data_IF_674520987256
#
_entry.id   IF_674520987256
#
_cell.length_a   1.000
_cell.length_b   1.000
_cell.length_c   1.000
_cell.angle_alpha   90.00
_cell.angle_beta   90.00
_cell.angle_gamma   90.00
#
_symmetry.space_group_name_H-M   'P 1'
#
loop_
_entity.id
_entity.type
_entity.pdbx_description
1 polymer ?
#
# COMPACT_ATOMS: atom_id res chain seq x y z
N UNK A 1 -22.38 13.70 38.00
CA UNK A 1 -21.61 12.18 37.87
C UNK A 1 -20.97 12.28 38.73
N UNK A 2 -20.80 11.64 40.13
CA UNK A 2 -20.29 11.62 41.84
C UNK A 2 -19.55 10.23 42.04
N UNK A 3 -20.37 9.37 41.50
CA UNK A 3 -20.44 7.51 42.35
C UNK A 3 -20.48 6.45 41.57
N UNK A 4 -19.89 6.56 40.62
CA UNK A 4 -20.30 5.43 39.70
C UNK A 4 -18.57 5.72 38.65
N UNK A 5 -17.84 4.38 39.20
CA UNK A 5 -16.65 4.31 37.87
C UNK A 5 -16.63 3.21 37.02
N UNK A 6 -15.84 3.22 35.65
CA UNK A 6 -15.81 2.15 34.55
C UNK A 6 -15.22 0.75 35.76
N UNK A 7 -15.71 -0.44 35.37
CA UNK A 7 -15.45 -1.78 36.12
C UNK A 7 -14.16 -2.40 35.21
N UNK A 8 -12.78 -2.48 36.11
CA UNK A 8 -12.42 -2.63 35.10
C UNK A 8 -12.09 -4.07 34.19
N UNK A 9 -11.07 -4.36 33.44
CA UNK A 9 -11.37 -5.70 32.69
C UNK A 9 -11.97 -5.63 31.05
N UNK A 10 -13.24 -4.67 30.98
CA UNK A 10 -14.01 -4.56 29.86
C UNK A 10 -13.02 -4.09 28.96
N UNK A 11 -13.18 -5.05 27.84
CA UNK A 11 -12.78 -4.57 26.30
C UNK A 11 -13.39 -3.69 25.38
N UNK A 12 -12.51 -2.73 25.16
CA UNK A 12 -13.18 -1.55 24.38
C UNK A 12 -13.20 -2.29 22.64
N UNK A 13 -14.54 -2.16 22.13
CA UNK A 13 -15.14 -2.76 21.42
C UNK A 13 -15.36 -2.20 19.81
N UNK A 14 -15.47 -0.72 20.28
CA UNK A 14 -15.74 0.79 18.96
C UNK A 14 -14.46 0.78 18.21
N UNK A 15 -14.39 1.17 17.02
CA UNK A 15 -13.15 1.60 16.19
C UNK A 15 -12.54 2.69 16.94
N UNK A 16 -11.21 2.22 17.10
CA UNK A 16 -10.43 3.35 17.48
C UNK A 16 -10.24 4.90 16.42
N UNK A 17 -9.82 6.13 16.96
CA UNK A 17 -9.93 6.85 15.97
C UNK A 17 -8.48 6.72 16.10
N UNK A 18 -7.79 7.99 14.49
CA UNK A 18 -6.47 7.69 14.16
C UNK A 18 -5.44 7.82 15.62
N UNK A 19 -5.65 8.61 16.28
CA UNK A 19 -4.63 9.13 17.20
C UNK A 19 -4.48 8.29 18.30
N UNK A 20 -5.96 7.46 18.76
CA UNK A 20 -5.81 5.99 19.02
C UNK A 20 -4.65 5.01 18.52
N UNK A 21 -5.41 4.37 17.30
CA UNK A 21 -4.89 3.51 16.49
C UNK A 21 -2.84 3.88 16.31
N UNK A 22 -2.43 5.14 15.91
CA UNK A 22 -0.94 5.90 16.37
C UNK A 22 -0.70 5.63 17.36
N UNK A 23 -1.14 5.47 18.49
CA UNK A 23 -0.87 5.63 20.09
C UNK A 23 -0.87 3.91 20.35
N UNK A 24 -1.67 3.28 19.81
CA UNK A 24 -1.55 1.33 20.00
C UNK A 24 -0.37 1.07 19.23
N UNK A 25 -0.07 1.69 18.19
CA UNK A 25 0.78 0.97 17.17
C UNK A 25 2.13 1.19 17.69
N UNK A 26 2.02 2.37 18.39
CA UNK A 26 3.62 3.05 19.11
C UNK A 26 4.07 2.21 20.66
N UNK A 27 2.93 2.02 20.94
CA UNK A 27 2.74 1.04 22.16
C UNK A 27 3.10 -0.67 21.64
N UNK A 28 2.89 -1.05 21.08
CA UNK A 28 2.60 -2.77 20.65
C UNK A 28 3.62 -2.66 19.38
N UNK A 29 4.33 -2.32 18.74
CA UNK A 29 5.56 -2.71 17.75
C UNK A 29 6.37 -2.46 17.46
N UNK A 30 7.15 -3.67 18.56
CA UNK A 30 8.42 -3.93 19.23
C UNK A 30 8.88 -4.49 17.80
N UNK A 31 10.68 -4.12 18.14
CA UNK A 31 11.62 -4.59 17.33
C UNK A 31 11.76 -6.49 17.52
N UNK A 32 11.92 -7.58 16.70
CA UNK A 32 12.47 -8.64 16.83
C UNK A 32 12.72 -9.06 18.30
N UNK A 33 14.10 -8.82 17.89
CA UNK A 33 14.81 -8.95 19.88
C UNK A 33 14.16 -8.56 20.59
N UNK A 34 13.37 -7.11 21.11
CA UNK A 34 12.78 -6.63 22.33
C UNK A 34 11.30 -7.56 22.17
N UNK A 35 10.33 -8.51 21.14
CA UNK A 35 9.26 -9.32 22.00
C UNK A 35 10.04 -10.37 22.46
N UNK A 36 11.29 -11.02 21.70
CA UNK A 36 11.83 -12.54 22.17
C UNK A 36 12.35 -12.68 23.70
N UNK A 37 12.63 -11.25 24.02
CA UNK A 37 12.75 -11.08 25.87
C UNK A 37 11.98 -10.84 26.24
N UNK A 38 10.75 -10.08 25.73
CA UNK A 38 9.38 -10.14 26.32
C UNK A 38 8.72 -11.82 26.53
N UNK A 39 8.69 -11.86 25.67
CA UNK A 39 8.53 -13.63 25.81
C UNK A 39 8.80 -14.54 26.82
N UNK A 40 10.12 -14.36 26.33
CA UNK A 40 11.45 -15.10 27.23
C UNK A 40 10.98 -14.29 28.69
N UNK A 41 11.04 -13.74 29.17
CA UNK A 41 10.27 -12.76 30.42
C UNK A 41 9.21 -13.14 30.73
N UNK A 42 8.23 -13.26 29.75
CA UNK A 42 6.71 -13.61 30.58
C UNK A 42 6.86 -15.09 31.09
N UNK A 43 7.33 -16.09 30.14
CA UNK A 43 7.23 -17.56 30.88
C UNK A 43 8.39 -17.61 32.12
N UNK A 44 9.34 -17.00 32.36
CA UNK A 44 9.98 -16.69 33.50
C UNK A 44 8.71 -16.35 34.54
N UNK A 45 8.63 -15.14 34.86
CA UNK A 45 7.26 -13.99 35.18
C UNK A 45 5.82 -15.89 35.79
N UNK A 46 5.55 -15.77 34.66
CA UNK A 46 4.20 -16.88 35.27
C UNK A 46 4.83 -18.19 35.75
N UNK A 47 5.89 -18.42 35.54
CA UNK A 47 6.63 -19.65 36.47
C UNK A 47 5.97 -21.08 36.12
N UNK A 48 5.42 -21.28 34.91
CA UNK A 48 4.50 -22.60 35.07
C UNK A 48 5.14 -23.96 35.36
N UNK A 49 6.63 -24.17 35.91
CA UNK A 49 7.02 -25.49 36.70
C UNK A 49 6.21 -25.52 38.12
N UNK A 50 5.71 -24.23 38.93
CA UNK A 50 5.41 -24.07 40.04
C UNK A 50 4.02 -24.38 40.22
N UNK A 51 3.44 -24.58 39.10
CA UNK A 51 1.70 -24.51 39.34
C UNK A 51 1.40 -26.29 39.31
N UNK A 52 1.02 -26.16 40.80
CA UNK A 52 0.27 -27.56 40.68
C UNK A 52 -0.51 -28.63 39.91
N UNK A 53 -1.41 -27.67 39.85
CA UNK A 53 -2.35 -28.29 38.67
C UNK A 53 -1.74 -28.66 37.89
N UNK A 54 -0.97 -27.94 36.81
CA UNK A 54 -0.89 -28.46 35.37
C UNK A 54 0.93 -29.49 35.51
N UNK A 55 1.66 -29.18 36.56
CA UNK A 55 2.37 -30.33 36.92
C UNK A 55 2.41 -31.11 37.34
N UNK A 56 1.41 -31.37 38.74
CA UNK A 56 1.04 -32.84 39.78
C UNK A 56 -0.46 -33.23 39.16
N UNK A 57 -0.82 -32.95 38.48
CA UNK A 57 -2.69 -33.35 37.87
C UNK A 57 -2.26 -34.15 36.83
N UNK A 58 -2.01 -33.24 35.49
CA UNK A 58 -1.60 -33.21 34.56
C UNK A 58 -0.54 -33.72 33.79
N UNK A 59 0.47 -33.86 34.53
CA UNK A 59 1.66 -34.58 34.36
C UNK A 59 2.64 -33.73 33.09
N UNK A 60 2.18 -32.00 32.94
CA UNK A 60 3.10 -31.58 31.83
C UNK A 60 3.96 -30.73 32.58
N UNK A 61 5.10 -30.84 31.16
CA UNK A 61 6.51 -29.56 32.05
C UNK A 61 6.31 -28.57 30.78
N UNK A 62 6.51 -27.44 31.02
CA UNK A 62 6.46 -26.30 30.12
C UNK A 62 8.15 -25.84 30.01
N UNK A 63 8.69 -25.54 28.71
CA UNK A 63 10.58 -25.30 28.85
C UNK A 63 10.02 -23.92 28.37
N UNK A 64 11.43 -23.82 29.21
CA UNK A 64 11.05 -22.39 29.38
C UNK A 64 12.13 -21.62 28.34
N UNK A 65 12.73 -22.34 27.34
CA UNK A 65 13.93 -21.31 26.04
C UNK A 65 12.67 -21.89 25.24
N UNK A 66 12.97 -21.12 24.23
CA UNK A 66 12.33 -21.14 22.25
C UNK A 66 12.56 -22.44 22.14
N UNK A 67 11.51 -22.60 20.84
CA UNK A 67 11.57 -23.88 20.43
C UNK A 67 12.52 -23.44 19.27
N UNK A 68 13.77 -24.23 18.89
CA UNK A 68 14.56 -24.13 18.25
C UNK A 68 14.36 -25.15 16.92
N UNK A 69 13.93 -24.38 15.62
CA UNK A 69 14.05 -24.90 14.28
C UNK A 69 14.88 -24.87 13.50
N UNK A 70 15.20 -26.12 12.41
CA UNK A 70 15.95 -26.10 11.41
C UNK A 70 15.39 -25.36 10.29
N UNK A 71 15.77 -23.93 10.18
CA UNK A 71 15.10 -22.46 8.79
C UNK A 71 16.28 -22.74 7.77
N UNK A 72 15.79 -22.50 7.00
CA UNK A 72 16.82 -22.11 5.33
C UNK A 72 16.03 -21.03 5.07
N UNK A 73 17.51 -20.13 4.72
CA UNK A 73 16.91 -18.78 3.77
C UNK A 73 17.19 -19.22 1.71
N UNK A 74 16.15 -19.02 1.53
CA UNK A 74 15.88 -19.60 0.05
C UNK A 74 16.90 -18.52 -0.43
N UNK A 75 17.68 -18.83 -1.56
CA UNK A 75 17.83 -18.14 -2.92
C UNK A 75 16.78 -17.22 -3.36
N UNK A 76 16.62 -15.73 -3.68
CA UNK A 76 16.28 -15.28 -4.51
C UNK A 76 15.88 -15.60 -5.92
N UNK A 77 15.37 -15.74 -6.70
CA UNK A 77 15.12 -15.75 -8.03
C UNK A 77 15.11 -14.73 -8.59
N UNK A 78 16.35 -14.99 -9.90
CA UNK A 78 16.91 -14.04 -10.92
C UNK A 78 15.57 -13.04 -11.68
N UNK A 79 15.39 -12.15 -11.57
CA UNK A 79 14.50 -11.33 -12.46
C UNK A 79 14.54 -11.02 -13.63
N UNK A 80 14.29 -11.03 -14.43
CA UNK A 80 14.55 -11.29 -16.43
C UNK A 80 13.62 -9.62 -16.58
N UNK A 81 14.12 -9.03 -17.21
CA UNK A 81 13.62 -7.65 -17.79
C UNK A 81 14.10 -7.37 -19.11
N UNK A 82 13.03 -6.78 -20.07
CA UNK A 82 13.59 -6.47 -21.57
C UNK A 82 14.79 -5.85 -21.57
N UNK A 83 15.00 -7.02 -23.09
CA UNK A 83 16.83 -6.96 -22.78
C UNK A 83 16.94 -5.38 -23.72
N UNK A 84 16.27 -4.15 -24.27
CA UNK A 84 16.41 -3.11 -24.48
C UNK A 84 17.11 -1.93 -23.50
N UNK A 85 16.75 -2.82 -21.83
CA UNK A 85 16.85 -1.67 -21.05
C UNK A 85 18.16 -2.00 -20.28
N UNK A 86 19.00 -1.19 -19.64
CA UNK A 86 20.70 -1.04 -19.40
C UNK A 86 20.60 -2.42 -18.71
N UNK A 87 19.44 -2.93 -17.51
CA UNK A 87 20.15 -3.84 -17.03
C UNK A 87 18.35 -5.17 -17.52
N UNK A 88 19.01 -6.08 -17.58
CA UNK A 88 18.38 -7.30 -18.24
C UNK A 88 18.24 -8.22 -16.64
N UNK A 89 18.51 -8.03 -16.05
CA UNK A 89 18.61 -9.46 -15.29
C UNK A 89 19.05 -8.78 -13.47
N UNK A 90 18.04 -9.23 -12.71
CA UNK A 90 18.45 -8.63 -11.29
C UNK A 90 18.32 -9.20 -10.20
N UNK A 91 18.99 -9.83 -9.39
CA UNK A 91 18.88 -10.44 -8.21
C UNK A 91 18.50 -10.38 -7.37
N UNK A 92 17.17 -10.41 -6.78
CA UNK A 92 16.55 -9.83 -5.61
C UNK A 92 17.63 -9.65 -4.39
N UNK A 93 17.62 -7.96 -3.35
CA UNK A 93 18.55 -8.61 -2.03
C UNK A 93 17.53 -8.22 -0.83
N UNK A 94 17.71 -9.07 -0.19
CA UNK A 94 16.68 -8.73 1.06
C UNK A 94 15.08 -8.64 1.06
N UNK A 95 14.58 -9.80 -0.23
CA UNK A 95 13.36 -9.15 -0.10
C UNK A 95 12.66 -8.14 -1.38
N UNK A 96 13.63 -7.27 -2.23
CA UNK A 96 13.54 -5.68 -2.35
C UNK A 96 14.53 -6.00 -4.03
N UNK A 97 13.87 -5.33 -4.69
CA UNK A 97 14.17 -4.69 -5.86
C UNK A 97 13.82 -4.02 -6.28
N UNK A 98 14.27 -2.85 -7.50
CA UNK A 98 13.78 -1.65 -8.21
C UNK A 98 13.43 -1.42 -9.21
N UNK A 99 12.76 -0.66 -10.46
CA UNK A 99 12.98 -0.83 -11.97
C UNK A 99 13.83 0.07 -12.57
N UNK A 100 14.87 1.02 -11.54
CA UNK A 100 16.08 1.43 -11.96
C UNK A 100 16.78 0.95 -12.77
N UNK A 101 17.30 1.81 -14.83
CA UNK A 101 18.02 0.74 -15.56
C UNK A 101 17.36 -0.02 -16.27
N UNK A 102 16.11 -0.67 -15.54
CA UNK A 102 15.10 -1.74 -16.38
C UNK A 102 13.78 -1.30 -17.27
N UNK A 103 13.59 -2.43 -18.07
CA UNK A 103 12.48 -1.63 -19.11
C UNK A 103 11.28 -3.10 -19.03
N UNK A 104 9.94 -2.70 -18.60
CA UNK A 104 9.25 -4.31 -18.36
C UNK A 104 9.12 -4.93 -19.51
N UNK A 105 8.72 -6.63 -19.73
CA UNK A 105 8.86 -7.43 -20.47
C UNK A 105 8.25 -7.15 -21.57
N UNK A 106 6.83 -6.87 -21.43
CA UNK A 106 5.43 -6.40 -22.37
C UNK A 106 5.30 -4.99 -21.97
N UNK A 107 5.45 -4.12 -22.17
CA UNK A 107 4.94 -2.47 -22.05
C UNK A 107 4.06 -2.49 -22.56
N UNK A 108 2.61 -2.53 -22.12
CA UNK A 108 1.89 -1.90 -22.53
C UNK A 108 1.85 -0.38 -23.37
N UNK A 109 0.74 -0.69 -24.35
CA UNK A 109 0.44 0.40 -25.52
C UNK A 109 -1.03 1.35 -24.99
N UNK A 110 -1.05 2.70 -24.81
CA UNK A 110 -1.68 3.53 -24.92
C UNK A 110 -1.21 4.75 -26.01
N UNK A 111 -2.36 4.91 -26.71
CA UNK A 111 -2.62 5.98 -27.88
C UNK A 111 -3.86 6.53 -27.18
N UNK A 112 -4.79 6.57 -26.61
CA UNK A 112 -6.20 6.79 -26.51
C UNK A 112 -6.50 7.18 -25.18
N UNK A 113 -5.73 8.63 -24.35
CA UNK A 113 -5.95 8.73 -22.90
C UNK A 113 -6.06 10.13 -22.82
N UNK A 114 -6.60 10.27 -21.92
CA UNK A 114 -6.52 11.99 -21.18
C UNK A 114 -6.53 11.97 -19.54
N UNK A 115 -6.56 13.22 -19.23
CA UNK A 115 -6.87 13.86 -17.93
C UNK A 115 -7.26 14.62 -17.54
N UNK A 116 -8.07 14.14 -16.13
CA UNK A 116 -8.92 15.45 -15.21
C UNK A 116 -8.46 15.79 -14.22
N UNK A 117 -8.65 16.81 -13.80
CA UNK A 117 -7.81 17.35 -12.52
C UNK A 117 -9.24 17.96 -11.59
N UNK A 118 -9.63 17.32 -10.60
CA UNK A 118 -10.68 17.49 -9.66
C UNK A 118 -9.61 18.90 -8.49
N UNK A 119 -8.97 18.81 -8.15
CA UNK A 119 -8.29 19.72 -7.17
C UNK A 119 -8.24 21.06 -7.10
N UNK A 120 -8.73 22.06 -6.57
CA UNK A 120 -8.45 23.25 -6.55
C UNK A 120 -7.34 23.59 -6.80
N UNK A 121 -6.48 23.42 -5.59
CA UNK A 121 -5.05 23.56 -5.35
C UNK A 121 -3.53 23.13 -6.62
N UNK A 122 -3.99 22.58 -7.34
CA UNK A 122 -2.93 21.97 -8.48
C UNK A 122 -3.08 22.38 -9.59
N UNK A 123 -4.18 23.15 -10.18
CA UNK A 123 -4.89 23.25 -11.17
C UNK A 123 -3.88 23.23 -12.66
N UNK A 124 -3.08 24.06 -12.41
CA UNK A 124 -1.85 24.16 -13.14
C UNK A 124 -0.84 23.26 -13.35
N UNK A 125 -0.18 22.11 -12.63
CA UNK A 125 0.67 20.90 -12.11
C UNK A 125 0.01 19.49 -13.30
N UNK A 126 -1.29 19.58 -13.59
CA UNK A 126 -1.78 18.26 -14.41
C UNK A 126 -0.93 18.19 -15.39
N UNK A 127 -0.81 19.27 -16.18
CA UNK A 127 0.38 19.02 -17.65
C UNK A 127 1.62 18.41 -17.42
N UNK A 128 2.66 19.22 -16.27
CA UNK A 128 3.87 19.02 -16.19
C UNK A 128 3.62 17.11 -15.19
N UNK A 129 2.66 16.86 -14.20
CA UNK A 129 3.04 15.68 -13.57
C UNK A 129 2.61 14.64 -14.92
N UNK A 130 1.34 14.79 -15.97
CA UNK A 130 0.93 14.05 -17.29
C UNK A 130 2.39 14.01 -17.77
N UNK A 131 2.96 15.12 -18.20
CA UNK A 131 4.10 14.83 -19.23
C UNK A 131 5.18 14.00 -18.64
N UNK A 132 6.08 14.08 -17.08
CA UNK A 132 6.46 13.48 -16.57
C UNK A 132 6.18 11.92 -16.56
N UNK A 133 4.62 11.49 -16.19
CA UNK A 133 4.34 10.47 -16.05
C UNK A 133 4.68 9.30 -17.29
N UNK A 134 4.00 10.12 -18.93
CA UNK A 134 4.21 9.83 -19.79
C UNK A 134 6.24 9.60 -20.26
N UNK A 135 6.89 10.40 -20.08
CA UNK A 135 7.92 10.15 -19.88
C UNK A 135 8.69 9.12 -19.06
N UNK A 136 8.21 8.71 -18.03
CA UNK A 136 8.58 7.99 -17.42
C UNK A 136 7.97 6.49 -17.65
N UNK A 137 6.75 6.46 -18.07
CA UNK A 137 5.91 5.02 -18.46
C UNK A 137 6.85 4.44 -20.05
N UNK A 138 7.36 5.74 -20.79
CA UNK A 138 7.81 4.96 -22.13
C UNK A 138 9.62 4.70 -21.50
N UNK A 139 9.92 5.59 -20.74
CA UNK A 139 11.70 5.27 -20.54
C UNK A 139 11.30 4.05 -19.69
N UNK A 140 10.30 3.03 -19.08
CA UNK A 140 10.26 1.82 -18.72
C UNK A 140 9.76 1.07 -19.51
N UNK A 141 9.84 1.36 -20.68
CA UNK A 141 9.25 0.04 -22.04
C UNK A 141 7.81 0.27 -22.56
N UNK A 142 6.86 1.25 -21.93
CA UNK A 142 5.51 1.38 -22.32
C UNK A 142 5.69 2.24 -23.84
N UNK A 143 4.85 1.92 -24.60
CA UNK A 143 4.42 2.80 -25.46
C UNK A 143 3.15 3.95 -25.32
N UNK A 144 3.59 4.98 -24.71
CA UNK A 144 2.46 6.20 -23.99
C UNK A 144 2.77 7.19 -24.82
N UNK A 145 1.43 7.31 -25.43
CA UNK A 145 1.26 8.65 -26.43
C UNK A 145 1.58 10.22 -25.59
N UNK A 146 2.74 10.43 -26.16
CA UNK A 146 3.24 11.95 -25.35
C UNK A 146 2.03 12.92 -25.18
N UNK A 147 1.02 13.35 -26.37
CA UNK A 147 -0.26 14.31 -25.69
C UNK A 147 -1.32 13.30 -25.78
N UNK A 148 -2.11 13.98 -24.92
CA UNK A 148 -3.40 13.71 -24.51
C UNK A 148 -4.70 13.60 -25.71
N UNK A 149 -5.51 12.64 -25.59
CA UNK A 149 -6.36 12.31 -27.17
C UNK A 149 -7.10 13.62 -26.82
N UNK A 150 -7.99 13.64 -25.80
CA UNK A 150 -8.80 14.53 -25.54
C UNK A 150 -7.81 15.39 -24.74
N UNK A 151 -8.60 17.05 -24.80
CA UNK A 151 -7.94 18.37 -24.11
C UNK A 151 -8.31 17.74 -22.33
N UNK A 152 -7.18 17.61 -21.99
CA UNK A 152 -6.96 17.86 -20.80
C UNK A 152 -7.45 18.88 -19.82
N UNK A 153 -8.40 18.70 -18.56
CA UNK A 153 -9.57 19.61 -18.28
C UNK A 153 -9.50 19.75 -16.76
N UNK A 154 -9.48 20.91 -15.86
CA UNK A 154 -9.62 21.40 -14.36
C UNK A 154 -11.31 21.33 -14.13
N UNK A 155 -12.02 20.44 -13.47
CA UNK A 155 -13.07 20.78 -12.96
C UNK A 155 -13.03 20.66 -11.38
N UNK A 156 -14.34 21.51 -10.48
CA UNK A 156 -14.45 21.60 -8.90
C UNK A 156 -14.90 20.01 -9.02
N UNK A 157 -14.88 19.47 -8.14
CA UNK A 157 -14.66 18.10 -6.80
C UNK A 157 -16.44 17.90 -6.82
N UNK A 158 -17.34 18.89 -6.97
CA UNK A 158 -18.74 18.73 -7.30
C UNK A 158 -19.26 18.49 -8.81
N UNK A 159 -18.23 18.88 -9.73
CA UNK A 159 -18.84 18.25 -10.86
C UNK A 159 -18.52 17.21 -11.39
N UNK A 160 -18.29 16.47 -10.61
CA UNK A 160 -17.24 14.69 -11.64
C UNK A 160 -17.84 14.36 -12.12
N UNK A 161 -19.30 13.67 -11.84
CA UNK A 161 -20.35 12.76 -12.65
C UNK A 161 -20.33 13.52 -13.74
N UNK A 162 -20.77 15.18 -14.36
CA UNK A 162 -21.05 15.88 -15.50
C UNK A 162 -19.61 15.85 -15.68
N UNK A 163 -18.41 16.50 -15.67
CA UNK A 163 -17.34 16.15 -16.27
C UNK A 163 -17.24 14.94 -17.09
N UNK A 164 -17.04 13.44 -15.81
CA UNK A 164 -16.65 12.27 -16.80
C UNK A 164 -17.67 12.11 -18.24
N UNK A 165 -18.66 12.55 -18.02
CA UNK A 165 -20.05 11.92 -18.93
C UNK A 165 -19.25 12.91 -19.99
N UNK A 166 -19.25 14.08 -19.73
CA UNK A 166 -18.33 14.84 -21.18
C UNK A 166 -17.46 14.35 -21.39
N UNK A 167 -16.25 14.06 -20.64
CA UNK A 167 -15.12 12.91 -21.44
C UNK A 167 -15.43 11.84 -21.86
N UNK A 168 -16.07 10.95 -21.13
CA UNK A 168 -16.87 10.35 -21.97
C UNK A 168 -17.70 10.20 -23.56
N UNK A 169 -18.95 11.79 -23.70
CA UNK A 169 -19.08 11.75 -25.17
C UNK A 169 -18.31 12.37 -26.05
N UNK A 170 -17.12 12.83 -25.51
CA UNK A 170 -16.09 13.41 -26.85
C UNK A 170 -15.16 11.93 -27.10
N UNK A 171 -14.91 11.18 -26.01
CA UNK A 171 -14.13 9.71 -26.22
C UNK A 171 -14.97 8.99 -27.60
N UNK A 172 -16.48 8.62 -27.39
CA UNK A 172 -17.57 8.37 -28.03
C UNK A 172 -17.80 8.83 -29.51
N UNK A 173 -17.56 10.59 -29.39
CA UNK A 173 -17.17 10.99 -30.72
C UNK A 173 -16.85 11.04 -31.73
N UNK A 174 -15.30 10.77 -31.15
CA UNK A 174 -13.97 10.12 -31.54
C UNK A 174 -14.25 8.98 -32.45
N UNK A 175 -15.21 8.43 -32.40
CA UNK A 175 -14.93 6.68 -32.84
C UNK A 175 -13.50 5.86 -32.08
N UNK A 176 -13.52 6.22 -30.26
CA UNK A 176 -12.09 5.62 -30.54
C UNK A 176 -12.19 5.35 -28.66
N UNK A 177 -12.17 4.02 -28.51
CA UNK A 177 -12.46 3.90 -27.02
C UNK A 177 -11.02 4.35 -26.37
N UNK A 178 -11.52 5.16 -24.97
CA UNK A 178 -10.63 5.74 -23.78
C UNK A 178 -10.07 4.70 -23.22
N UNK A 179 -8.65 4.21 -23.36
CA UNK A 179 -7.80 3.23 -23.02
C UNK A 179 -7.46 3.59 -21.51
N UNK A 180 -7.47 5.23 -20.93
CA UNK A 180 -7.15 5.34 -19.85
C UNK A 180 -7.42 6.42 -19.63
N UNK A 181 -8.15 7.05 -18.53
CA UNK A 181 -8.59 8.18 -18.08
C UNK A 181 -7.62 8.64 -16.49
N UNK A 182 -6.64 9.29 -16.44
CA UNK A 182 -6.53 10.29 -15.21
C UNK A 182 -7.15 10.70 -14.70
N UNK A 183 -7.26 10.68 -13.27
CA UNK A 183 -8.23 11.47 -12.48
C UNK A 183 -7.10 11.98 -11.32
N UNK A 184 -7.25 13.06 -11.12
CA UNK A 184 -6.18 13.78 -9.91
C UNK A 184 -7.26 14.29 -8.96
N UNK A 185 -7.57 13.55 -7.86
CA UNK A 185 -8.32 14.17 -6.76
C UNK A 185 -8.06 15.23 -5.81
N UNK A 186 -9.05 15.35 -5.35
CA UNK A 186 -8.51 16.79 -4.02
C UNK A 186 -8.15 15.76 -2.56
N UNK A 187 -7.38 16.16 -1.69
CA UNK A 187 -6.76 15.60 -0.33
C UNK A 187 -8.15 15.31 0.64
N UNK A 188 -9.35 15.57 0.40
CA UNK A 188 -10.34 15.39 0.56
C UNK A 188 -10.81 13.62 0.94
N UNK A 189 -11.30 13.07 1.88
CA UNK A 189 -11.84 11.68 2.20
C UNK A 189 -13.15 11.89 1.36
N UNK A 190 -13.42 10.62 0.72
CA UNK A 190 -14.88 10.59 0.05
C UNK A 190 -14.73 10.93 -1.30
N UNK A 191 -13.64 11.46 -2.19
CA UNK A 191 -14.28 11.97 -3.48
C UNK A 191 -13.63 10.52 -4.60
N UNK A 192 -13.44 9.21 -3.89
CA UNK A 192 -12.94 8.46 -5.06
C UNK A 192 -14.43 7.30 -5.03
N UNK A 193 -15.33 7.71 -3.76
CA UNK A 193 -16.33 6.67 -3.92
C UNK A 193 -17.58 7.33 -4.52
N UNK A 194 -17.55 7.97 -5.42
CA UNK A 194 -17.79 9.05 -6.20
C UNK A 194 -17.59 8.96 -7.89
N UNK A 195 -16.38 8.04 -7.79
CA UNK A 195 -15.95 7.66 -9.07
C UNK A 195 -16.57 6.46 -9.67
#
# INVERSE_FOLDING_TARGET
MELCSIVEGQRYTKKLNEQQVRSLLRATCQRPNVREGNVTKMVQVNNFEVEEPITKEFGMHVRKELALIDARVLNPPALKYHDTGRDKIVNPSCGQWNMINKKMVNGGKVDFWTCVNFSSGYWNMSEDFCAELVKMCNSKGMVFRRTPSIAMRSARSDRIDQTLVDVYKESAGLNKPLQLLIIILPDQTGSYANL
#
